data_IF_035316617941
#
_entry.id   IF_035316617941
#
_cell.length_a   1.000
_cell.length_b   1.000
_cell.length_c   1.000
_cell.angle_alpha   90.00
_cell.angle_beta   90.00
_cell.angle_gamma   90.00
#
_symmetry.space_group_name_H-M   'P 1'
#
loop_
_entity.id
_entity.type
_entity.pdbx_description
1 polymer ?
#
# COMPACT_ATOMS: atom_id res chain seq x y z
N UNK A 1 14.50 38.37 54.89
CA UNK A 1 16.11 37.67 55.06
C UNK A 1 15.34 36.54 53.65
N UNK A 2 16.31 37.15 52.73
CA UNK A 2 16.16 36.21 51.39
C UNK A 2 17.57 35.68 51.31
N UNK A 3 17.58 34.24 51.12
CA UNK A 3 18.73 33.31 50.70
C UNK A 3 18.81 33.04 49.29
N UNK A 4 20.71 33.41 49.55
CA UNK A 4 21.17 33.55 48.41
C UNK A 4 21.57 32.11 47.76
N UNK A 5 21.42 31.63 46.36
CA UNK A 5 21.25 30.50 46.10
C UNK A 5 23.37 29.83 45.94
N UNK A 6 23.33 28.60 46.30
CA UNK A 6 24.31 27.74 46.01
C UNK A 6 24.75 27.96 44.53
N UNK A 7 26.59 28.36 44.44
CA UNK A 7 26.92 28.30 43.52
C UNK A 7 27.61 26.81 42.55
N UNK A 8 27.12 26.45 41.68
CA UNK A 8 27.16 25.12 41.16
C UNK A 8 28.63 24.34 41.47
N UNK A 9 29.29 23.35 41.22
CA UNK A 9 30.36 22.70 41.65
C UNK A 9 31.06 22.65 39.68
N UNK A 10 31.82 22.80 39.74
CA UNK A 10 32.71 23.21 38.44
C UNK A 10 33.03 21.71 38.26
N UNK A 11 32.79 21.66 37.11
CA UNK A 11 33.30 19.82 36.75
C UNK A 11 34.16 20.37 35.75
N UNK A 12 35.50 19.60 35.74
CA UNK A 12 36.94 19.57 34.75
C UNK A 12 36.49 19.13 32.97
N UNK A 13 36.50 19.52 32.18
CA UNK A 13 36.20 18.89 31.40
C UNK A 13 37.55 18.86 30.41
N UNK A 14 37.62 16.86 30.49
CA UNK A 14 39.11 16.80 30.04
C UNK A 14 39.10 17.28 28.34
N UNK A 15 40.61 18.02 28.32
CA UNK A 15 40.77 18.76 27.16
C UNK A 15 41.78 17.76 26.30
N UNK A 16 40.77 17.01 25.09
CA UNK A 16 41.76 16.11 24.22
C UNK A 16 42.39 16.85 23.50
N UNK A 17 43.59 17.41 23.38
CA UNK A 17 44.41 18.02 22.33
C UNK A 17 44.64 17.25 21.43
N UNK A 18 44.54 17.49 20.13
CA UNK A 18 44.81 16.53 19.15
C UNK A 18 46.01 17.50 18.16
N UNK A 19 47.31 16.56 18.57
CA UNK A 19 48.39 16.47 18.42
C UNK A 19 48.30 15.87 17.02
N UNK A 20 48.58 16.95 16.18
CA UNK A 20 48.44 16.69 14.61
C UNK A 20 50.27 16.52 14.12
N UNK A 21 50.28 14.84 13.92
CA UNK A 21 51.35 14.61 13.67
C UNK A 21 51.49 14.62 12.04
N UNK A 22 52.04 15.99 11.44
CA UNK A 22 52.37 15.83 10.23
C UNK A 22 53.49 14.40 9.75
N UNK A 23 52.87 13.62 8.98
CA UNK A 23 53.69 12.80 8.24
C UNK A 23 53.67 12.54 7.02
N UNK A 24 54.62 13.68 5.98
CA UNK A 24 55.22 13.08 5.00
C UNK A 24 54.37 12.55 3.87
N UNK A 25 54.20 13.60 2.28
CA UNK A 25 53.91 12.73 1.12
C UNK A 25 54.67 10.95 1.05
N UNK A 26 53.79 10.44 1.38
CA UNK A 26 53.76 9.08 0.37
C UNK A 26 52.58 8.49 -0.31
N UNK A 27 52.13 7.81 -1.26
CA UNK A 27 50.86 8.02 -2.17
C UNK A 27 49.89 7.21 -1.58
N UNK A 28 48.58 8.19 -2.49
CA UNK A 28 47.61 7.33 -2.57
C UNK A 28 47.73 5.70 -1.91
N UNK A 29 46.84 5.23 -1.05
CA UNK A 29 46.52 4.17 -0.61
C UNK A 29 46.45 3.14 -1.64
N UNK A 30 47.17 2.45 -2.16
CA UNK A 30 47.15 1.76 -3.09
C UNK A 30 45.61 0.55 -2.14
N UNK A 31 44.77 0.31 -2.22
CA UNK A 31 44.31 -0.64 -1.61
C UNK A 31 44.81 -1.98 -2.75
N UNK A 32 46.15 -2.46 -2.26
CA UNK A 32 46.92 -3.72 -2.69
C UNK A 32 45.50 -4.54 -2.80
N UNK A 33 44.41 -4.70 -3.29
CA UNK A 33 43.65 -5.76 -3.14
C UNK A 33 44.80 -7.23 -2.74
N UNK A 34 44.70 -7.54 -1.62
CA UNK A 34 45.59 -9.07 -1.69
C UNK A 34 44.76 -10.21 -2.72
N UNK A 35 45.39 -10.68 -3.01
CA UNK A 35 45.34 -11.61 -4.03
C UNK A 35 44.64 -12.70 -3.63
N UNK A 36 44.03 -12.76 -2.43
CA UNK A 36 43.42 -14.04 -1.67
C UNK A 36 41.93 -13.63 -1.37
N UNK A 37 41.57 -12.33 -1.69
CA UNK A 37 40.76 -11.65 -1.30
C UNK A 37 39.23 -12.04 -2.55
N UNK A 38 39.80 -12.28 -3.89
CA UNK A 38 38.93 -12.88 -4.91
C UNK A 38 38.40 -14.10 -4.63
N UNK A 39 39.30 -14.98 -4.09
CA UNK A 39 38.51 -16.54 -4.06
C UNK A 39 37.44 -16.50 -2.24
N UNK A 40 37.81 -15.98 -1.83
CA UNK A 40 36.10 -15.97 -0.57
C UNK A 40 35.07 -15.14 -1.37
N UNK A 41 35.45 -14.35 -2.20
CA UNK A 41 34.30 -13.32 -2.75
C UNK A 41 33.84 -14.37 -3.79
N UNK A 42 34.62 -14.71 -4.55
CA UNK A 42 33.77 -15.98 -5.92
C UNK A 42 32.94 -16.68 -5.23
N UNK A 43 33.05 -17.32 -4.19
CA UNK A 43 32.60 -18.21 -2.90
C UNK A 43 31.39 -17.66 -2.80
N UNK A 44 31.52 -16.61 -2.40
CA UNK A 44 29.81 -15.59 -1.94
C UNK A 44 29.12 -15.63 -3.19
N UNK A 45 29.88 -15.64 -4.07
CA UNK A 45 28.94 -14.72 -5.51
C UNK A 45 28.46 -15.91 -5.50
N UNK A 46 29.01 -17.15 -5.81
CA UNK A 46 28.75 -18.31 -6.11
C UNK A 46 27.70 -19.14 -5.42
N UNK A 47 27.54 -18.82 -4.00
CA UNK A 47 26.63 -18.85 -3.20
C UNK A 47 25.14 -18.07 -3.31
N UNK A 48 24.86 -17.21 -3.73
CA UNK A 48 24.36 -15.93 -3.82
C UNK A 48 23.90 -16.14 -5.34
N UNK A 49 24.47 -16.28 -6.02
CA UNK A 49 23.98 -16.75 -7.93
C UNK A 49 23.36 -18.37 -7.43
N UNK A 50 23.99 -19.57 -6.88
CA UNK A 50 22.88 -20.47 -6.48
C UNK A 50 21.71 -20.84 -5.47
N UNK A 51 21.46 -19.57 -5.18
CA UNK A 51 20.40 -19.10 -4.44
C UNK A 51 19.31 -18.49 -5.53
N UNK A 52 20.14 -17.44 -5.80
CA UNK A 52 18.98 -16.37 -6.86
C UNK A 52 19.05 -17.17 -8.13
N UNK A 53 19.81 -18.42 -8.56
CA UNK A 53 19.37 -18.95 -9.55
C UNK A 53 18.05 -20.07 -9.59
N UNK A 54 18.11 -20.50 -8.47
CA UNK A 54 16.58 -21.32 -7.77
C UNK A 54 15.36 -20.51 -7.05
N UNK A 55 16.29 -18.89 -6.91
CA UNK A 55 14.63 -17.92 -6.95
C UNK A 55 13.29 -17.70 -8.00
N UNK A 56 13.86 -18.05 -9.22
CA UNK A 56 12.50 -18.13 -10.40
C UNK A 56 11.98 -19.34 -10.39
N UNK A 57 12.51 -20.64 -9.77
CA UNK A 57 11.64 -21.69 -9.75
C UNK A 57 11.25 -21.92 -8.73
N UNK A 58 11.56 -21.01 -7.39
CA UNK A 58 10.70 -20.72 -6.06
C UNK A 58 9.43 -20.18 -5.84
N UNK A 59 9.82 -19.26 -7.25
CA UNK A 59 8.72 -17.98 -7.36
C UNK A 59 7.71 -18.58 -8.44
N UNK A 60 8.42 -19.83 -9.41
CA UNK A 60 6.94 -20.31 -10.31
C UNK A 60 6.22 -20.84 -9.09
N UNK A 61 7.08 -22.04 -8.54
CA UNK A 61 5.93 -22.95 -7.56
C UNK A 61 5.29 -21.95 -6.65
N UNK A 62 5.86 -21.50 -5.96
CA UNK A 62 4.65 -20.32 -5.63
C UNK A 62 3.96 -19.56 -6.15
N UNK A 63 3.86 -19.00 -7.22
CA UNK A 63 2.48 -18.45 -8.20
C UNK A 63 1.68 -19.69 -8.20
N UNK A 64 2.48 -21.01 -8.97
CA UNK A 64 1.57 -21.57 -9.36
C UNK A 64 0.60 -22.56 -8.02
N UNK A 65 1.14 -22.68 -6.93
CA UNK A 65 0.69 -23.84 -5.69
C UNK A 65 -0.35 -22.80 -5.10
N UNK A 66 -0.20 -21.40 -5.18
CA UNK A 66 -0.69 -20.01 -4.26
C UNK A 66 -1.73 -19.68 -5.12
N UNK A 67 -1.99 -19.42 -6.20
CA UNK A 67 -2.43 -18.77 -7.23
C UNK A 67 -3.94 -18.54 -7.04
N UNK A 68 -4.76 -19.46 -6.55
CA UNK A 68 -5.77 -19.50 -5.75
C UNK A 68 -6.03 -18.35 -4.45
N UNK A 69 -5.29 -18.72 -3.40
CA UNK A 69 -5.01 -17.75 -2.74
C UNK A 69 -5.03 -16.27 -3.11
N UNK A 70 -3.94 -16.41 -3.61
CA UNK A 70 -2.88 -15.08 -3.83
C UNK A 70 -4.02 -14.15 -4.28
N UNK A 71 -4.91 -14.87 -5.35
CA UNK A 71 -6.20 -14.01 -6.28
C UNK A 71 -7.24 -13.99 -5.10
N UNK A 72 -7.39 -14.85 -4.48
CA UNK A 72 -8.94 -14.31 -2.73
C UNK A 72 -7.79 -12.91 -2.20
N UNK A 73 -7.14 -12.97 -1.99
CA UNK A 73 -6.00 -12.02 -1.08
C UNK A 73 -6.27 -11.03 -1.48
N UNK A 74 -5.42 -10.77 -3.35
CA UNK A 74 -5.42 -10.06 -4.11
C UNK A 74 -6.73 -9.05 -4.56
N UNK A 75 -7.58 -9.86 -4.30
CA UNK A 75 -9.57 -9.30 -4.67
C UNK A 75 -9.50 -8.84 -3.06
N UNK A 76 -9.52 -8.86 -1.79
CA UNK A 76 -9.38 -8.41 -0.60
C UNK A 76 -8.74 -7.35 -0.23
N UNK A 77 -7.19 -6.82 -1.31
CA UNK A 77 -6.40 -6.24 -1.10
C UNK A 77 -6.93 -5.08 -2.14
N UNK A 78 -7.24 -5.22 -3.01
CA UNK A 78 -7.94 -4.64 -4.34
C UNK A 78 -9.42 -3.95 -3.59
N UNK A 79 -10.06 -4.63 -3.23
CA UNK A 79 -11.71 -4.38 -2.88
C UNK A 79 -11.24 -3.12 -1.71
N UNK A 80 -10.22 -3.14 -0.77
CA UNK A 80 -10.01 -2.07 -0.06
C UNK A 80 -9.28 -0.80 -0.54
N UNK A 81 -8.14 -1.03 -1.42
CA UNK A 81 -7.93 0.06 -2.36
C UNK A 81 -9.08 0.79 -3.17
N UNK A 82 -9.65 0.27 -3.84
CA UNK A 82 -10.70 0.44 -4.39
C UNK A 82 -11.40 1.07 -3.88
N UNK A 83 -11.87 0.98 -2.40
CA UNK A 83 -12.66 1.87 -1.49
C UNK A 83 -12.21 2.74 -1.15
N UNK A 84 -10.69 3.03 -0.75
CA UNK A 84 -10.11 4.05 -0.45
C UNK A 84 -9.87 4.84 -1.50
N UNK A 85 -9.46 4.70 -2.93
CA UNK A 85 -9.80 5.16 -4.19
C UNK A 85 -11.21 6.25 -4.37
N UNK A 86 -12.22 5.12 -4.15
CA UNK A 86 -13.20 6.04 -4.21
C UNK A 86 -13.59 6.82 -3.14
N UNK A 87 -13.03 6.59 -2.38
CA UNK A 87 -13.27 7.76 -0.69
C UNK A 87 -12.72 8.66 -1.51
N UNK A 88 -11.39 9.04 -1.63
CA UNK A 88 -9.86 10.00 -2.24
C UNK A 88 -10.76 10.87 -3.35
N UNK A 89 -11.30 10.00 -4.51
CA UNK A 89 -12.36 10.94 -5.29
C UNK A 89 -13.26 12.07 -4.69
N UNK A 90 -14.26 11.22 -3.65
CA UNK A 90 -15.23 11.75 -3.70
C UNK A 90 -14.73 12.96 -2.59
N UNK A 91 -13.60 13.52 -1.58
CA UNK A 91 -12.89 13.72 -1.28
C UNK A 91 -12.95 15.23 -2.27
N UNK A 92 -11.51 14.68 -2.91
CA UNK A 92 -11.66 15.45 -4.35
C UNK A 92 -12.85 16.34 -4.94
N UNK A 93 -13.64 15.63 -5.16
CA UNK A 93 -15.01 16.42 -5.32
C UNK A 93 -15.72 17.50 -4.74
N UNK A 94 -15.79 17.53 -3.37
CA UNK A 94 -16.19 17.89 -2.56
C UNK A 94 -15.56 19.40 -2.32
N UNK A 95 -14.34 19.09 -2.80
CA UNK A 95 -13.06 20.43 -2.27
C UNK A 95 -13.54 21.24 -4.10
N UNK A 96 -14.41 20.86 -4.66
CA UNK A 96 -14.78 21.38 -5.54
C UNK A 96 -16.04 22.30 -5.56
N UNK A 97 -15.71 23.57 -5.27
CA UNK A 97 -17.19 24.23 -5.00
C UNK A 97 -18.99 23.88 -5.35
N UNK A 98 -18.52 23.55 -6.93
CA UNK A 98 -19.68 23.42 -8.10
C UNK A 98 -19.92 22.03 -7.65
N UNK A 99 -19.28 21.13 -7.54
CA UNK A 99 -20.04 19.66 -8.03
C UNK A 99 -20.43 19.17 -6.99
N UNK A 100 -19.92 19.30 -5.77
CA UNK A 100 -20.88 18.74 -4.32
C UNK A 100 -22.16 18.95 -3.79
N UNK A 101 -22.72 20.56 -4.90
CA UNK A 101 -23.91 20.90 -4.83
C UNK A 101 -24.65 20.29 -5.88
N UNK A 102 -23.63 20.02 -6.98
CA UNK A 102 -24.43 19.99 -8.50
C UNK A 102 -25.08 18.83 -7.98
N UNK A 103 -24.02 17.05 -7.53
CA UNK A 103 -24.21 15.76 -7.71
C UNK A 103 -25.74 15.67 -6.36
N UNK A 104 -25.45 16.86 -5.12
CA UNK A 104 -26.70 16.64 -4.44
C UNK A 104 -27.66 16.85 -4.76
N UNK A 105 -27.99 18.24 -5.61
CA UNK A 105 -29.33 17.99 -6.65
C UNK A 105 -29.61 17.43 -7.82
N UNK A 106 -28.69 16.46 -8.66
CA UNK A 106 -28.65 14.91 -9.14
C UNK A 106 -29.22 14.33 -8.23
N UNK A 107 -28.73 13.59 -7.12
CA UNK A 107 -28.83 12.65 -6.41
C UNK A 107 -30.39 12.69 -5.64
N UNK A 108 -30.88 13.57 -5.47
CA UNK A 108 -32.13 14.54 -5.11
C UNK A 108 -33.24 14.26 -6.11
N UNK A 109 -32.84 14.66 -7.37
CA UNK A 109 -33.65 14.85 -8.62
C UNK A 109 -33.76 13.53 -9.22
N UNK A 110 -32.71 12.68 -9.21
CA UNK A 110 -33.27 10.90 -9.20
C UNK A 110 -33.84 10.33 -8.13
N UNK A 111 -33.69 10.88 -6.98
CA UNK A 111 -34.49 9.68 -5.76
C UNK A 111 -35.95 10.38 -5.95
N UNK A 112 -36.59 11.61 -6.02
CA UNK A 112 -37.47 12.10 -6.04
C UNK A 112 -38.48 11.42 -7.70
N UNK A 113 -37.79 11.82 -8.83
CA UNK A 113 -38.04 10.87 -10.04
C UNK A 113 -38.28 9.34 -9.76
N UNK A 114 -37.27 8.32 -9.20
CA UNK A 114 -37.53 7.31 -9.12
C UNK A 114 -38.82 6.33 -7.67
N UNK A 115 -39.00 7.40 -6.94
CA UNK A 115 -40.08 7.17 -5.98
C UNK A 115 -41.19 7.82 -6.77
N UNK A 116 -41.44 8.79 -7.65
CA UNK A 116 -42.64 8.65 -8.38
C UNK A 116 -43.26 7.74 -9.17
N UNK A 117 -41.82 7.50 -9.61
CA UNK A 117 -42.17 6.29 -11.07
C UNK A 117 -42.43 5.15 -10.50
N UNK A 118 -41.25 4.21 -9.60
CA UNK A 118 -41.38 3.06 -9.29
C UNK A 118 -41.83 2.70 -8.18
N UNK A 119 -41.84 3.42 -6.84
CA UNK A 119 -42.61 3.22 -5.64
C UNK A 119 -44.39 3.66 -5.22
N UNK A 120 -44.54 4.76 -6.38
CA UNK A 120 -45.81 5.47 -5.77
C UNK A 120 -47.16 4.45 -6.15
N UNK A 121 -46.62 3.88 -7.14
CA UNK A 121 -48.00 2.76 -8.25
C UNK A 121 -47.71 1.63 -7.61
N UNK A 122 -48.65 0.55 -7.32
CA UNK A 122 -49.02 -0.61 -6.94
C UNK A 122 -47.96 -1.29 -8.37
N UNK A 123 -48.95 -1.22 -9.49
CA UNK A 123 -48.23 -2.12 -10.94
C UNK A 123 -46.62 -1.71 -11.07
N UNK A 124 -45.94 -0.63 -10.86
CA UNK A 124 -44.58 0.11 -11.13
C UNK A 124 -43.73 -0.66 -10.01
N UNK A 125 -44.19 -0.86 -9.01
CA UNK A 125 -43.76 -2.00 -7.49
C UNK A 125 -43.80 -3.02 -8.23
N UNK A 126 -44.29 -3.48 -8.55
CA UNK A 126 -44.31 -4.86 -9.04
C UNK A 126 -43.53 -5.15 -10.12
N UNK A 127 -43.78 -4.41 -11.26
CA UNK A 127 -42.46 -4.23 -12.23
C UNK A 127 -40.87 -4.29 -12.07
N UNK A 128 -40.57 -3.49 -10.94
CA UNK A 128 -39.77 -3.10 -10.12
C UNK A 128 -38.86 -4.77 -9.76
N UNK A 129 -40.02 -5.42 -8.91
CA UNK A 129 -39.44 -6.20 -8.01
C UNK A 129 -39.46 -7.85 -8.83
N UNK A 130 -39.62 -7.56 -9.93
CA UNK A 130 -39.60 -8.55 -10.78
C UNK A 130 -38.41 -8.46 -12.07
N UNK A 131 -38.14 -7.23 -12.33
CA UNK A 131 -36.52 -6.82 -12.65
C UNK A 131 -35.78 -7.15 -11.72
N UNK A 132 -35.71 -6.97 -10.36
CA UNK A 132 -35.12 -6.94 -9.18
C UNK A 132 -34.76 -8.51 -9.31
N UNK A 133 -35.32 -9.07 -9.14
CA UNK A 133 -35.51 -11.01 -9.03
C UNK A 133 -34.75 -11.09 -10.24
N UNK A 134 -34.95 -11.18 -11.45
CA UNK A 134 -33.97 -11.56 -12.34
C UNK A 134 -32.49 -10.88 -12.80
N UNK A 135 -32.04 -9.71 -12.27
CA UNK A 135 -31.09 -9.00 -12.11
C UNK A 135 -30.21 -10.33 -10.88
N UNK A 136 -31.25 -10.33 -10.11
CA UNK A 136 -30.91 -11.33 -8.82
C UNK A 136 -30.70 -12.54 -9.22
N UNK A 137 -31.23 -13.51 -9.84
CA UNK A 137 -30.93 -14.51 -10.12
C UNK A 137 -29.91 -14.80 -11.66
N UNK A 138 -29.31 -13.72 -12.37
CA UNK A 138 -28.29 -13.42 -13.27
C UNK A 138 -26.79 -13.42 -12.55
N UNK A 139 -27.02 -12.72 -11.68
CA UNK A 139 -25.81 -12.05 -10.64
C UNK A 139 -25.77 -13.37 -10.18
N UNK A 140 -26.28 -13.91 -9.16
CA UNK A 140 -26.26 -15.28 -8.27
C UNK A 140 -26.22 -16.90 -8.55
N UNK A 141 -26.53 -16.56 -10.12
CA UNK A 141 -26.81 -18.16 -10.98
C UNK A 141 -27.50 -19.12 -10.81
N UNK A 142 -28.86 -18.68 -9.88
CA UNK A 142 -29.74 -19.43 -9.74
C UNK A 142 -30.40 -20.21 -10.94
N UNK A 143 -30.02 -20.70 -12.05
CA UNK A 143 -30.41 -20.50 -13.37
C UNK A 143 -29.56 -22.05 -13.46
N UNK A 144 -29.28 -22.93 -12.59
CA UNK A 144 -29.44 -24.39 -12.33
C UNK A 144 -30.56 -25.24 -13.23
N UNK A 145 -30.46 -25.62 -14.61
CA UNK A 145 -31.48 -26.47 -14.40
C UNK A 145 -31.45 -27.59 -13.72
N UNK A 146 -33.05 -28.07 -12.98
CA UNK A 146 -32.72 -28.86 -12.45
C UNK A 146 -32.99 -30.27 -12.93
N UNK A 147 -31.66 -31.05 -13.16
CA UNK A 147 -31.48 -32.17 -13.78
C UNK A 147 -32.01 -33.38 -12.49
#
# INVERSE_FOLDING_TARGET
>A
MEAKPPKPPQAETPKVEVTVETVDNAPLATVTSTSESNSQFQEYVDLVLSYLSKLPDYLGDFFGEYQKPLLTVGLIVAAFVTVKVTLAVLDALNDIPLLSPFFELVGMGYTGWFVYRYLLRASTRKELSEELKGLKNQVLGNNAPKV
#
